data_IF_692167624417
#
_entry.id   IF_692167624417
#
_cell.length_a   1.000
_cell.length_b   1.000
_cell.length_c   1.000
_cell.angle_alpha   90.00
_cell.angle_beta   90.00
_cell.angle_gamma   90.00
#
_symmetry.space_group_name_H-M   'P 1'
#
loop_
_entity.id
_entity.type
_entity.pdbx_description
1 polymer ?
#
# COMPACT_ATOMS: atom_id res chain seq x y z
N UNK A 1 -1.12 -37.14 -24.23
CA UNK A 1 -0.94 -35.91 -23.83
C UNK A 1 0.22 -35.71 -23.77
N UNK A 2 1.33 -35.42 -24.55
CA UNK A 2 2.97 -35.83 -24.55
C UNK A 2 3.77 -34.55 -23.65
N UNK A 3 4.56 -35.02 -22.90
CA UNK A 3 5.61 -34.33 -21.63
C UNK A 3 5.91 -33.32 -21.90
N UNK A 4 6.01 -32.99 -23.05
CA UNK A 4 6.73 -31.79 -24.39
C UNK A 4 5.92 -30.58 -24.21
N UNK A 5 4.26 -31.10 -24.96
CA UNK A 5 3.45 -29.96 -25.01
C UNK A 5 3.65 -29.04 -23.75
N UNK A 6 2.89 -30.06 -22.19
CA UNK A 6 2.82 -29.40 -20.55
C UNK A 6 4.42 -28.89 -20.51
N UNK A 7 5.44 -28.96 -21.18
CA UNK A 7 6.73 -27.99 -20.84
C UNK A 7 6.26 -27.09 -21.58
N UNK A 8 6.16 -27.08 -22.46
CA UNK A 8 6.11 -26.20 -23.83
C UNK A 8 5.14 -25.02 -22.85
N UNK A 9 3.88 -25.19 -22.61
CA UNK A 9 2.77 -24.96 -21.96
C UNK A 9 2.86 -23.65 -20.60
N UNK A 10 3.41 -24.79 -19.69
CA UNK A 10 4.11 -23.60 -18.34
C UNK A 10 5.01 -22.73 -18.60
N UNK A 11 5.68 -23.02 -19.70
CA UNK A 11 6.92 -22.12 -19.99
C UNK A 11 6.44 -20.63 -20.46
N UNK A 12 5.36 -20.92 -21.26
CA UNK A 12 4.64 -19.77 -21.91
C UNK A 12 3.57 -19.31 -21.22
N UNK A 13 3.35 -19.91 -19.99
CA UNK A 13 2.44 -19.16 -18.79
C UNK A 13 2.99 -18.77 -18.02
N UNK A 14 3.59 -17.55 -18.62
CA UNK A 14 3.81 -16.02 -17.74
C UNK A 14 4.75 -16.43 -15.79
N UNK A 15 4.55 -15.65 -14.85
CA UNK A 15 5.06 -15.89 -14.04
C UNK A 15 4.26 -17.15 -13.04
N UNK A 16 5.20 -17.67 -12.40
CA UNK A 16 4.85 -18.88 -11.47
C UNK A 16 3.96 -18.43 -10.55
N UNK A 17 2.43 -18.86 -10.53
CA UNK A 17 1.57 -18.88 -9.40
C UNK A 17 2.03 -18.03 -8.04
N UNK A 18 3.53 -19.55 -7.50
CA UNK A 18 3.73 -19.21 -6.43
C UNK A 18 4.76 -17.93 -6.73
N UNK A 19 5.24 -17.26 -7.53
CA UNK A 19 6.09 -16.26 -7.30
C UNK A 19 5.31 -15.26 -7.27
N UNK A 20 4.00 -14.98 -7.89
CA UNK A 20 3.05 -13.98 -7.97
C UNK A 20 2.72 -14.05 -6.63
N UNK A 21 2.43 -15.12 -5.96
CA UNK A 21 1.97 -15.10 -4.22
C UNK A 21 3.12 -14.34 -3.46
N UNK A 22 4.12 -14.84 -3.59
CA UNK A 22 5.69 -14.53 -2.96
C UNK A 22 5.47 -12.81 -3.24
N UNK A 23 5.40 -12.48 -4.17
CA UNK A 23 5.29 -10.86 -5.05
C UNK A 23 4.38 -10.05 -4.03
N UNK A 24 3.39 -10.86 -3.89
CA UNK A 24 2.17 -10.36 -3.27
C UNK A 24 2.42 -10.10 -1.87
N UNK A 25 2.77 -10.99 -1.25
CA UNK A 25 3.23 -11.19 0.23
C UNK A 25 4.83 -10.31 0.26
N UNK A 26 5.45 -9.81 -0.34
CA UNK A 26 6.47 -9.37 0.17
C UNK A 26 5.74 -7.83 0.13
N UNK A 27 5.15 -7.42 -1.04
CA UNK A 27 4.20 -5.84 -0.99
C UNK A 27 3.83 -5.49 0.60
N UNK A 28 3.03 -6.87 1.03
CA UNK A 28 2.33 -6.22 2.58
C UNK A 28 3.57 -6.60 3.82
N UNK A 29 4.19 -7.53 3.40
CA UNK A 29 5.62 -7.15 4.64
C UNK A 29 6.15 -5.79 3.91
N UNK A 30 6.56 -5.60 3.49
CA UNK A 30 6.97 -4.24 3.14
C UNK A 30 6.56 -3.00 3.76
N UNK A 31 4.97 -3.33 3.21
CA UNK A 31 4.33 -2.10 4.16
C UNK A 31 4.04 -1.98 5.84
N UNK A 32 4.06 -3.30 6.06
CA UNK A 32 4.39 -3.31 7.66
C UNK A 32 5.56 -2.46 8.36
N UNK A 33 6.73 -3.25 7.80
CA UNK A 33 7.95 -2.28 8.21
C UNK A 33 7.82 -1.06 7.86
N UNK A 34 7.50 -0.25 6.74
CA UNK A 34 7.40 1.04 6.69
C UNK A 34 6.38 1.81 7.46
N UNK A 35 5.08 1.14 7.97
CA UNK A 35 4.23 1.54 9.07
C UNK A 35 5.32 1.71 10.31
N UNK A 36 5.61 0.50 10.61
CA UNK A 36 6.51 0.67 12.26
C UNK A 36 7.07 2.00 11.68
N UNK A 37 8.59 2.31 11.28
CA UNK A 37 9.40 2.94 11.00
C UNK A 37 8.53 4.31 10.99
N UNK A 38 7.21 4.85 9.95
CA UNK A 38 6.38 5.61 10.06
C UNK A 38 6.32 5.99 11.81
N UNK A 39 5.42 5.37 12.71
CA UNK A 39 5.35 5.57 13.86
C UNK A 39 6.31 5.56 14.53
N UNK A 40 7.70 4.91 14.63
CA UNK A 40 8.72 5.91 15.50
C UNK A 40 9.42 6.95 15.02
N UNK A 41 9.11 7.39 13.71
CA UNK A 41 9.86 8.78 13.12
C UNK A 41 8.87 9.80 14.53
N UNK A 42 7.31 9.42 13.89
CA UNK A 42 6.56 9.92 14.46
C UNK A 42 6.52 10.28 16.13
N UNK A 43 6.89 9.56 17.02
CA UNK A 43 7.09 9.12 18.29
C UNK A 43 8.16 10.75 18.67
N UNK A 44 9.10 10.05 17.82
CA UNK A 44 10.39 10.89 17.92
C UNK A 44 10.12 12.64 17.60
N UNK A 45 9.36 12.51 16.51
CA UNK A 45 9.36 14.36 16.63
C UNK A 45 8.41 14.61 17.23
N UNK A 46 7.17 13.94 17.68
CA UNK A 46 6.18 14.12 18.60
C UNK A 46 6.99 14.54 20.20
N UNK A 47 8.03 14.04 20.44
CA UNK A 47 9.14 14.37 21.77
C UNK A 47 9.81 15.49 21.46
N UNK A 48 10.31 15.63 19.88
CA UNK A 48 11.11 16.96 19.51
C UNK A 48 10.18 18.28 19.19
N UNK A 49 8.79 17.63 20.30
CA UNK A 49 7.58 19.24 19.65
C UNK A 49 7.20 19.72 18.13
N UNK A 50 7.66 18.72 17.12
CA UNK A 50 8.39 18.92 15.95
C UNK A 50 6.68 18.15 15.05
N UNK A 51 5.98 18.92 14.07
CA UNK A 51 4.81 18.42 12.87
C UNK A 51 5.60 17.10 12.62
N UNK A 52 4.22 15.93 13.02
CA UNK A 52 4.58 14.57 12.32
C UNK A 52 4.23 14.17 10.89
N UNK A 53 2.73 15.13 10.48
CA UNK A 53 2.25 15.15 9.34
C UNK A 53 2.36 14.51 8.33
N UNK A 54 3.93 14.02 7.68
CA UNK A 54 4.21 13.72 6.96
C UNK A 54 3.92 12.05 6.87
N UNK A 55 4.78 11.41 7.67
CA UNK A 55 4.41 9.93 8.08
C UNK A 55 2.88 9.53 7.76
N UNK A 56 1.76 10.84 8.32
CA UNK A 56 0.45 10.07 7.93
C UNK A 56 0.13 10.33 6.94
N UNK A 57 0.54 11.08 5.93
CA UNK A 57 0.89 11.90 4.37
C UNK A 57 1.13 10.45 4.04
N UNK A 58 2.24 9.65 3.98
CA UNK A 58 2.74 8.49 3.15
C UNK A 58 2.05 7.59 3.40
N UNK A 59 1.54 7.31 4.75
CA UNK A 59 0.51 5.71 5.34
C UNK A 59 -0.66 5.66 4.43
N UNK A 60 -1.54 7.14 4.45
CA UNK A 60 -2.59 7.15 3.88
C UNK A 60 -2.86 7.26 2.73
N UNK A 61 -1.69 7.43 1.78
CA UNK A 61 -1.44 7.98 0.62
C UNK A 61 -1.62 6.63 0.27
N UNK A 62 -0.51 5.50 0.66
CA UNK A 62 -0.24 3.98 0.04
C UNK A 62 -1.45 3.26 0.37
N UNK A 63 -2.38 3.53 1.55
CA UNK A 63 -3.53 3.13 1.67
C UNK A 63 -4.25 2.82 0.60
N UNK A 64 -4.71 5.08 0.48
CA UNK A 64 -5.65 5.47 -0.45
C UNK A 64 -5.58 4.52 -1.95
N UNK A 65 -4.17 5.15 -2.35
CA UNK A 65 -4.09 3.94 -4.01
C UNK A 65 -4.12 2.74 -4.34
N UNK A 66 -3.76 2.09 -2.43
CA UNK A 66 -4.25 0.74 -3.13
C UNK A 66 -5.52 0.40 -2.95
N UNK A 67 -6.27 1.08 -1.80
CA UNK A 67 -7.67 0.78 -2.43
C UNK A 67 -8.42 1.16 -3.48
N UNK A 68 -7.96 1.74 -4.26
CA UNK A 68 -8.33 2.46 -5.29
C UNK A 68 -8.05 1.35 -6.52
N UNK A 69 -6.98 0.88 -6.13
CA UNK A 69 -6.52 -0.34 -7.52
C UNK A 69 -7.11 -1.60 -6.88
N UNK A 70 -7.04 -1.95 -5.97
CA UNK A 70 -7.86 -3.39 -5.53
C UNK A 70 -9.65 -3.08 -6.06
N UNK A 71 -10.17 -1.87 -5.69
CA UNK A 71 -11.51 -1.47 -6.69
C UNK A 71 -11.59 -2.15 -7.91
N UNK A 72 -10.65 -1.09 -8.57
CA UNK A 72 -10.37 -1.55 -9.98
C UNK A 72 -10.30 -2.98 -10.37
N UNK A 73 -9.53 -3.78 -9.46
CA UNK A 73 -9.71 -5.17 -9.76
C UNK A 73 -10.78 -5.84 -9.52
N UNK A 74 -10.74 -5.80 -8.22
CA UNK A 74 -12.36 -6.46 -7.67
C UNK A 74 -13.72 -6.12 -8.10
N UNK A 75 -13.47 -4.70 -8.08
CA UNK A 75 -15.09 -3.93 -8.01
C UNK A 75 -15.80 -3.84 -7.15
N UNK A 76 -14.74 -4.40 -5.75
CA UNK A 76 -16.29 -4.05 -4.24
C UNK A 76 -16.11 -3.04 -3.99
N UNK A 77 -17.39 -2.50 -3.51
CA UNK A 77 -17.74 -0.95 -3.30
C UNK A 77 -16.97 -0.63 -1.57
N UNK A 78 -16.53 -1.65 -1.29
CA UNK A 78 -15.82 -1.88 0.28
C UNK A 78 -14.32 -0.55 0.27
N UNK A 79 -13.89 -1.33 -1.21
CA UNK A 79 -12.65 -0.62 -1.05
C UNK A 79 -12.67 0.80 -1.91
N UNK A 80 -13.50 1.03 -2.50
CA UNK A 80 -14.33 2.48 -3.16
C UNK A 80 -14.36 3.40 -1.75
N UNK A 81 -15.07 3.05 -0.99
CA UNK A 81 -15.24 3.18 0.26
C UNK A 81 -13.96 3.81 1.38
N UNK A 82 -13.55 2.80 1.54
CA UNK A 82 -12.24 2.59 2.00
C UNK A 82 -11.06 3.67 1.61
N UNK A 83 -11.06 4.11 0.47
CA UNK A 83 -10.22 4.92 -0.61
C UNK A 83 -10.43 6.40 -0.54
N UNK A 84 -11.87 6.68 -0.87
CA UNK A 84 -12.34 7.91 -0.40
C UNK A 84 -11.87 8.63 0.86
N UNK A 85 -12.14 7.71 2.07
CA UNK A 85 -11.95 8.20 3.05
C UNK A 85 -10.65 8.32 3.45
N UNK A 86 -9.81 7.69 2.88
CA UNK A 86 -7.90 7.51 3.19
C UNK A 86 -7.77 8.72 2.33
N UNK A 87 -7.94 8.73 1.74
CA UNK A 87 -7.84 10.25 0.33
C UNK A 87 -8.34 11.29 1.22
N UNK A 88 -9.22 11.45 1.93
CA UNK A 88 -9.66 12.72 2.35
C UNK A 88 -8.56 13.00 3.76
N UNK A 89 -8.32 12.13 4.40
CA UNK A 89 -7.72 12.04 5.36
C UNK A 89 -5.81 12.40 5.43
N UNK A 90 -5.54 12.15 3.64
CA UNK A 90 -4.38 12.60 3.38
C UNK A 90 -4.77 13.92 3.21
N UNK A 91 -5.49 14.56 2.13
CA UNK A 91 -5.46 15.90 2.11
C UNK A 91 -5.64 16.67 3.23
N UNK A 92 -6.29 16.47 4.36
CA UNK A 92 -6.61 17.03 6.01
C UNK A 92 -4.65 16.96 6.63
N UNK A 93 -4.18 15.76 5.99
CA UNK A 93 -2.86 15.38 6.44
C UNK A 93 -1.72 16.75 6.24
N UNK A 94 -2.35 16.92 4.66
CA UNK A 94 -1.33 17.56 3.64
C UNK A 94 -1.71 19.55 4.47
N UNK A 95 -2.93 19.62 4.22
CA UNK A 95 -3.35 20.78 5.06
C UNK A 95 -2.90 21.20 6.30
N UNK A 96 -2.81 20.04 7.13
CA UNK A 96 -2.09 20.19 8.93
C UNK A 96 -0.47 20.58 8.64
N UNK A 97 0.02 19.70 7.81
CA UNK A 97 1.38 19.74 7.22
C UNK A 97 1.76 21.38 7.29
N UNK A 98 1.14 22.01 6.05
CA UNK A 98 1.63 23.54 5.84
C UNK A 98 0.93 24.01 7.13
N UNK A 99 -0.14 24.51 7.58
CA UNK A 99 -0.61 25.48 8.82
C UNK A 99 0.07 25.02 9.83
N UNK A 100 1.01 24.02 10.38
CA UNK A 100 1.92 23.73 11.47
C UNK A 100 3.21 23.92 11.46
N UNK A 101 3.83 24.17 10.09
CA UNK A 101 5.30 24.30 9.75
C UNK A 101 5.88 25.12 10.58
#
# INVERSE_FOLDING_TARGET
MNKEEILARVKNEGIDEREQQVLSQSFGFGAIVVVILCFIFSIIKAIEGQSFYEFGIIIFAYLSASNFYQYKKIGEKKYLIVGIFTAITVILSFIGYFLIR
#
